data_IF_767130357643
#
_entry.id   IF_767130357643
#
_cell.length_a   1.000
_cell.length_b   1.000
_cell.length_c   1.000
_cell.angle_alpha   90.00
_cell.angle_beta   90.00
_cell.angle_gamma   90.00
#
_symmetry.space_group_name_H-M   'P 1'
#
loop_
_entity.id
_entity.type
_entity.pdbx_description
1 polymer ?
#
# COMPACT_ATOMS: atom_id res chain seq x y z
N UNK A 1 -28.51 -18.05 2.13
CA UNK A 1 -27.74 -17.13 2.34
C UNK A 1 -26.35 -16.62 1.39
N UNK A 2 -26.12 -15.80 1.20
CA UNK A 2 -25.10 -15.20 0.78
C UNK A 2 -23.70 -15.74 1.04
N UNK A 3 -22.46 -15.78 -0.03
CA UNK A 3 -21.59 -16.38 0.46
C UNK A 3 -20.50 -15.75 -0.80
N UNK A 4 -18.90 -15.97 -0.29
CA UNK A 4 -17.71 -15.04 -1.13
C UNK A 4 -16.82 -16.36 -1.05
N UNK A 5 -16.43 -16.40 -2.77
CA UNK A 5 -15.46 -17.66 -2.95
C UNK A 5 -14.28 -16.59 -2.47
N UNK A 6 -13.30 -18.09 -1.82
CA UNK A 6 -11.85 -17.46 -1.40
C UNK A 6 -10.91 -18.13 -1.92
N UNK A 7 -10.03 -17.32 -2.49
CA UNK A 7 -8.55 -18.11 -3.48
C UNK A 7 -7.62 -18.00 -2.74
N UNK A 8 -6.92 -18.80 -2.19
CA UNK A 8 -5.59 -19.06 -1.83
C UNK A 8 -4.60 -17.87 -2.54
N UNK A 9 -4.54 -18.95 -3.99
CA UNK A 9 -3.80 -18.47 -5.25
C UNK A 9 -4.51 -17.29 -6.00
N UNK A 10 -5.80 -17.34 -6.45
CA UNK A 10 -6.03 -16.08 -7.10
C UNK A 10 -7.53 -16.86 -8.07
N UNK A 11 -8.20 -16.23 -8.71
CA UNK A 11 -9.43 -17.16 -9.71
C UNK A 11 -8.66 -17.84 -10.47
N UNK A 12 -7.28 -17.77 -11.31
CA UNK A 12 -7.37 -18.82 -12.67
C UNK A 12 -6.78 -19.72 -11.74
N UNK A 13 -6.52 -20.46 -10.38
CA UNK A 13 -6.39 -22.01 -9.92
C UNK A 13 -6.84 -22.51 -10.14
N UNK A 14 -6.38 -23.95 -11.21
CA UNK A 14 -6.73 -24.76 -11.16
C UNK A 14 -8.02 -25.92 -10.73
N UNK A 15 -7.73 -25.46 -9.03
CA UNK A 15 -8.72 -26.04 -7.65
C UNK A 15 -10.39 -25.49 -7.82
N UNK A 16 -9.96 -24.45 -8.37
CA UNK A 16 -11.42 -22.99 -8.49
C UNK A 16 -11.52 -22.87 -6.77
N UNK A 17 -12.19 -22.69 -5.80
CA UNK A 17 -12.39 -21.50 -4.63
C UNK A 17 -11.71 -22.44 -3.78
N UNK A 18 -10.80 -22.20 -2.55
CA UNK A 18 -10.75 -22.87 -1.56
C UNK A 18 -11.61 -23.03 -0.39
N UNK A 19 -12.37 -22.05 -0.50
CA UNK A 19 -13.25 -22.27 0.30
C UNK A 19 -14.43 -20.72 0.30
N UNK A 20 -15.45 -21.13 0.97
CA UNK A 20 -16.70 -19.82 1.21
C UNK A 20 -16.94 -19.10 2.03
N UNK A 21 -16.78 -17.92 2.24
CA UNK A 21 -16.29 -17.08 3.39
C UNK A 21 -18.62 -16.61 3.44
N UNK A 22 -18.68 -17.14 4.99
CA UNK A 22 -19.78 -16.59 4.94
C UNK A 22 -20.20 -15.08 5.09
N UNK A 23 -21.40 -14.68 4.67
CA UNK A 23 -21.35 -13.24 4.56
C UNK A 23 -21.23 -12.14 5.97
N UNK A 24 -21.09 -11.42 5.94
CA UNK A 24 -20.10 -10.45 7.14
C UNK A 24 -19.48 -10.81 7.65
N UNK A 25 -18.42 -11.84 7.13
CA UNK A 25 -16.83 -12.24 7.50
C UNK A 25 -15.94 -11.31 7.53
N UNK A 26 -15.54 -10.73 8.20
CA UNK A 26 -14.96 -9.66 8.65
C UNK A 26 -13.35 -9.92 8.26
N UNK A 27 -13.02 -8.84 7.13
CA UNK A 27 -11.43 -9.17 6.70
C UNK A 27 -11.12 -8.05 6.50
N UNK A 28 -8.97 -8.38 6.54
CA UNK A 28 -8.72 -6.46 6.28
C UNK A 28 -8.22 -6.61 4.51
N UNK A 29 -8.49 -5.95 4.14
CA UNK A 29 -8.40 -5.07 2.94
C UNK A 29 -6.72 -5.02 2.47
N UNK A 30 -6.03 -6.25 1.94
CA UNK A 30 -4.47 -6.08 1.68
C UNK A 30 -4.14 -4.66 -0.08
N UNK A 31 -5.06 -5.32 -0.73
CA UNK A 31 -4.72 -4.55 -2.20
C UNK A 31 -5.88 -4.97 -3.00
N UNK A 32 -6.97 -3.62 -2.76
CA UNK A 32 -8.42 -3.43 -3.97
C UNK A 32 -7.60 -3.16 -5.29
N UNK A 33 -8.57 -4.49 -6.18
CA UNK A 33 -8.20 -4.38 -7.61
C UNK A 33 -9.20 -5.21 -8.17
N UNK A 34 -9.15 -4.62 -9.87
CA UNK A 34 -10.56 -4.76 -10.38
C UNK A 34 -10.53 -6.77 -10.49
N UNK A 35 -11.73 -6.82 -10.25
CA UNK A 35 -12.10 -8.59 -10.08
C UNK A 35 -12.04 -8.90 -8.73
N UNK A 36 -10.91 -9.16 -8.68
CA UNK A 36 -10.51 -9.43 -7.56
C UNK A 36 -9.68 -9.27 -6.85
N UNK A 37 -9.76 -8.56 -5.27
CA UNK A 37 -8.92 -7.37 -4.07
C UNK A 37 -8.33 -8.83 -3.11
N UNK A 38 -7.25 -8.47 -2.71
CA UNK A 38 -6.36 -9.21 -1.81
C UNK A 38 -6.90 -8.97 -0.54
N UNK A 39 -7.05 -9.74 0.39
CA UNK A 39 -7.81 -9.77 1.95
C UNK A 39 -7.29 -10.76 2.41
N UNK A 40 -6.50 -10.22 3.99
CA UNK A 40 -6.42 -11.20 4.96
C UNK A 40 -7.32 -11.63 6.00
N UNK A 41 -7.53 -12.55 6.16
CA UNK A 41 -8.86 -12.92 7.39
C UNK A 41 -8.47 -13.19 8.45
N UNK A 42 -9.38 -12.78 10.05
CA UNK A 42 -8.84 -12.53 10.76
C UNK A 42 -7.92 -14.36 11.55
N UNK A 43 -7.55 -15.15 11.20
CA UNK A 43 -7.03 -16.13 11.51
C UNK A 43 -5.54 -16.05 10.54
N UNK A 44 -5.11 -15.18 9.92
CA UNK A 44 -3.98 -14.43 9.60
C UNK A 44 -4.04 -15.08 8.22
N UNK A 45 -4.75 -15.67 7.36
CA UNK A 45 -4.45 -16.27 6.19
C UNK A 45 -4.79 -15.13 5.39
N UNK A 46 -4.14 -15.22 3.72
CA UNK A 46 -4.06 -14.23 2.93
C UNK A 46 -4.60 -15.06 1.60
N UNK A 47 -5.26 -14.20 1.18
CA UNK A 47 -5.65 -15.13 -0.16
C UNK A 47 -6.80 -13.64 -0.91
N UNK A 48 -7.79 -14.11 -2.20
CA UNK A 48 -8.62 -13.29 -3.14
C UNK A 48 -9.67 -13.41 -2.96
N UNK A 49 -10.83 -12.48 -3.03
CA UNK A 49 -11.78 -12.56 -2.89
C UNK A 49 -12.74 -11.31 -3.78
N UNK A 50 -13.42 -11.45 -4.62
CA UNK A 50 -14.20 -10.96 -5.56
C UNK A 50 -14.28 -9.46 -5.20
N UNK A 51 -14.10 -8.36 -5.78
CA UNK A 51 -13.95 -7.35 -5.39
C UNK A 51 -15.66 -6.64 -4.92
N UNK A 52 -16.56 -7.17 -5.60
CA UNK A 52 -17.96 -7.02 -5.80
C UNK A 52 -18.79 -7.35 -4.52
N UNK A 53 -17.99 -8.43 -3.65
CA UNK A 53 -18.36 -8.88 -2.75
C UNK A 53 -17.76 -8.49 -1.24
N UNK A 54 -16.92 -7.71 -1.66
CA UNK A 54 -16.20 -6.72 -0.21
C UNK A 54 -17.00 -5.63 -0.26
N UNK A 55 -16.98 -5.19 1.13
CA UNK A 55 -17.94 -4.09 1.39
C UNK A 55 -17.37 -3.35 2.71
N UNK A 56 -17.44 -2.10 3.31
CA UNK A 56 -16.18 -1.40 4.07
C UNK A 56 -17.22 -2.00 5.22
N UNK A 57 -16.59 -2.16 6.12
CA UNK A 57 -16.95 -2.81 7.33
C UNK A 57 -17.35 -1.21 8.35
N UNK A 58 -18.91 -1.23 9.01
CA UNK A 58 -19.14 0.36 10.02
C UNK A 58 -17.96 0.25 11.01
N UNK A 59 -17.82 1.84 11.33
CA UNK A 59 -17.05 2.10 11.95
C UNK A 59 -17.05 1.35 13.38
N UNK A 60 -18.20 1.27 14.15
CA UNK A 60 -18.31 0.19 15.06
C UNK A 60 -17.59 -1.13 15.27
N UNK A 61 -17.84 -1.61 14.29
CA UNK A 61 -17.48 -3.13 13.68
C UNK A 61 -15.86 -3.06 13.98
N UNK A 62 -14.99 -2.26 13.05
CA UNK A 62 -13.59 -1.89 12.92
C UNK A 62 -13.11 -1.78 14.33
N UNK A 63 -13.81 -0.46 15.28
CA UNK A 63 -13.04 -0.25 16.33
C UNK A 63 -13.34 -1.22 17.15
N UNK A 64 -14.39 -2.46 17.20
CA UNK A 64 -13.86 -3.58 18.12
C UNK A 64 -13.15 -4.22 17.93
N UNK A 65 -12.39 -4.27 17.04
CA UNK A 65 -11.60 -5.28 16.37
C UNK A 65 -10.47 -4.60 16.23
N UNK A 66 -10.09 -3.26 16.44
CA UNK A 66 -8.30 -2.42 16.35
C UNK A 66 -8.74 -1.96 17.77
N UNK A 67 -9.93 -2.20 18.70
CA UNK A 67 -9.35 -2.29 20.26
C UNK A 67 -8.63 -3.15 20.88
N UNK A 68 -7.46 -3.35 21.11
CA UNK A 68 -7.29 -4.29 22.18
C UNK A 68 -7.70 -3.66 23.07
N UNK A 69 -7.83 -5.35 24.21
CA UNK A 69 -8.42 -5.12 25.67
C UNK A 69 -6.52 -4.42 25.73
N UNK A 70 -7.11 -2.71 26.76
CA UNK A 70 -5.64 -2.01 27.21
C UNK A 70 -5.05 -2.62 28.11
N UNK A 71 -3.68 -3.53 27.76
CA UNK A 71 -2.92 -3.45 28.17
C UNK A 71 -2.16 -2.28 28.62
N UNK A 72 -1.73 -1.86 29.35
CA UNK A 72 -0.95 -0.87 29.64
C UNK A 72 0.53 -0.49 29.20
N UNK A 73 1.03 -0.38 27.69
CA UNK A 73 1.48 0.31 27.55
C UNK A 73 1.50 1.22 25.97
N UNK A 74 1.88 2.51 26.78
CA UNK A 74 2.19 3.62 26.23
C UNK A 74 2.02 4.03 25.00
N UNK A 75 1.39 4.58 24.72
CA UNK A 75 0.72 5.25 22.94
C UNK A 75 2.05 5.26 22.24
N UNK A 76 2.09 4.73 21.23
CA UNK A 76 2.37 5.01 19.68
C UNK A 76 1.32 4.99 18.96
N UNK A 77 0.28 6.40 18.64
CA UNK A 77 -0.21 6.73 17.50
C UNK A 77 1.02 6.63 16.33
N UNK A 78 0.41 6.40 15.46
CA UNK A 78 1.39 6.79 14.04
C UNK A 78 0.92 8.16 13.81
N UNK A 79 1.45 8.65 14.42
CA UNK A 79 1.50 10.22 13.61
C UNK A 79 2.45 10.08 12.99
N UNK A 80 2.61 10.16 11.74
CA UNK A 80 3.12 10.91 10.48
C UNK A 80 3.63 12.26 10.75
N UNK A 81 4.19 12.22 11.49
CA UNK A 81 5.37 13.60 11.87
C UNK A 81 6.45 13.43 11.09
N UNK A 82 6.20 13.19 9.70
CA UNK A 82 7.39 13.51 8.76
C UNK A 82 7.99 15.29 9.95
N UNK A 83 8.92 15.07 10.71
CA UNK A 83 10.17 15.87 11.08
C UNK A 83 10.77 16.76 10.20
N UNK A 84 10.65 17.50 9.32
CA UNK A 84 11.56 18.03 7.91
C UNK A 84 12.95 18.16 8.68
N UNK A 85 13.29 18.12 9.91
CA UNK A 85 14.51 18.39 10.37
C UNK A 85 15.61 17.21 11.09
N UNK A 86 14.65 15.87 10.09
CA UNK A 86 15.11 14.59 9.84
C UNK A 86 15.51 13.89 9.41
N UNK A 87 15.09 14.70 7.83
CA UNK A 87 15.57 14.57 6.58
C UNK A 87 16.96 15.02 6.38
N UNK A 88 17.95 14.47 6.40
CA UNK A 88 19.41 14.26 5.63
C UNK A 88 18.98 15.19 4.45
N UNK A 89 20.27 16.03 4.30
CA UNK A 89 20.02 17.19 3.37
C UNK A 89 20.55 16.30 2.07
N UNK A 90 19.43 15.85 0.97
CA UNK A 90 19.43 15.29 -0.42
C UNK A 90 21.24 16.07 -0.92
N UNK A 91 21.69 15.39 -1.07
CA UNK A 91 23.11 16.04 -2.38
C UNK A 91 22.71 16.69 -3.39
N UNK A 92 22.05 17.75 -3.10
CA UNK A 92 22.03 18.35 -5.42
C UNK A 92 22.78 17.60 -5.80
N UNK A 93 22.43 17.26 -7.18
CA UNK A 93 22.93 16.73 -7.75
C UNK A 93 24.16 17.60 -9.14
N UNK A 94 25.12 17.57 -8.75
CA UNK A 94 26.19 18.01 -8.85
C UNK A 94 26.71 17.90 -10.49
N UNK A 95 25.35 17.74 -11.41
CA UNK A 95 25.34 17.78 -12.80
C UNK A 95 24.04 18.53 -13.31
N UNK A 96 24.90 19.64 -13.05
CA UNK A 96 24.98 20.76 -14.11
C UNK A 96 25.80 20.17 -15.15
N UNK A 97 25.75 19.95 -16.49
CA UNK A 97 26.89 19.78 -17.30
C UNK A 97 27.46 21.31 -17.48
N UNK A 98 28.96 21.40 -17.12
CA UNK A 98 29.37 22.48 -17.12
C UNK A 98 29.34 23.35 -18.73
N UNK A 99 29.24 24.31 -19.06
CA UNK A 99 28.64 24.96 -20.58
C UNK A 99 29.85 24.29 -21.04
N UNK A 100 29.31 23.80 -22.24
CA UNK A 100 30.53 23.40 -23.16
C UNK A 100 30.31 24.43 -23.50
N UNK A 101 31.79 24.91 -24.13
CA UNK A 101 32.32 26.28 -25.04
C UNK A 101 31.96 26.13 -26.36
N UNK A 102 30.71 26.67 -26.52
CA UNK A 102 30.69 27.31 -28.33
C UNK A 102 31.61 27.29 -28.95
N UNK A 103 31.99 25.88 -29.72
CA UNK A 103 33.19 26.39 -30.66
C UNK A 103 32.57 27.17 -32.12
N UNK A 104 33.50 28.23 -31.91
CA UNK A 104 33.05 29.63 -33.07
C UNK A 104 33.50 30.68 -32.46
N UNK A 105 34.11 31.74 -31.44
CA UNK A 105 34.75 32.85 -31.21
C UNK A 105 36.06 32.81 -31.58
N UNK A 106 36.29 32.82 -33.03
CA UNK A 106 37.45 33.50 -33.81
C UNK A 106 38.27 34.74 -33.16
N UNK A 107 39.40 34.35 -32.49
CA UNK A 107 40.37 35.47 -31.58
C UNK A 107 40.61 36.05 -33.23
N UNK A 108 40.56 36.84 -33.49
CA UNK A 108 41.60 37.78 -34.49
C UNK A 108 42.78 38.44 -33.80
N UNK A 109 43.91 37.66 -34.41
CA UNK A 109 45.53 38.36 -33.72
C UNK A 109 45.59 39.80 -33.85
N UNK A 110 45.77 40.83 -33.09
CA UNK A 110 46.26 41.76 -33.34
C UNK A 110 46.62 42.83 -34.29
N UNK A 111 46.81 44.16 -34.28
CA UNK A 111 48.60 44.20 -33.62
C UNK A 111 49.31 45.15 -32.72
#
# INVERSE_FOLDING_TARGET
MKQAEFYLYGPQQASGPDRKLPQDTLVMLIRPSFGYSKVKLMNGQQGYVASQDIRAAPPEVVSAVTNPPVSNETGRTPKFHLDPRLLPPEPLPNDAPEPTPIPGAQQSPSP
#
